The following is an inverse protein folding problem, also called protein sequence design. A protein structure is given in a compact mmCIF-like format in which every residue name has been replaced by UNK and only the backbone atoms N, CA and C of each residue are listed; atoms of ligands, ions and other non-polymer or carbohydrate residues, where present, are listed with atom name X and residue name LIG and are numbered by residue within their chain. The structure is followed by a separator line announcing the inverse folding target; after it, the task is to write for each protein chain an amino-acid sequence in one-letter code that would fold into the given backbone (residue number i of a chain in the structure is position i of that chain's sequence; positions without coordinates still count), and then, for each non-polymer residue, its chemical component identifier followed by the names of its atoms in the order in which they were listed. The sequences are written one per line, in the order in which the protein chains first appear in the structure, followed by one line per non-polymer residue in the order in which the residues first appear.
data_IF_099372812005
#
_entry.id   IF_099372812005
#
_cell.length_a   1.000
_cell.length_b   1.000
_cell.length_c   1.000
_cell.angle_alpha   90.00
_cell.angle_beta   90.00
_cell.angle_gamma   90.00
#
_symmetry.space_group_name_H-M   'P 1'
#
loop_
_entity.id
_entity.type
_entity.pdbx_description
1 polymer ?
#
# COMPACT_ATOMS: atom_id res chain seq x y z
N UNK A 1 -0.12 15.25 -14.28
CA UNK A 1 -0.01 14.22 -14.61
C UNK A 1 -0.25 12.82 -13.43
N UNK A 2 -0.86 11.50 -13.79
CA UNK A 2 -1.27 11.22 -12.25
C UNK A 2 -0.31 10.11 -12.19
N UNK A 3 0.45 9.45 -10.96
CA UNK A 3 0.95 8.35 -10.24
C UNK A 3 0.08 7.36 -10.94
N UNK A 4 -0.72 6.74 -10.64
CA UNK A 4 -1.34 5.50 -10.86
C UNK A 4 -3.05 5.90 -11.58
N UNK A 5 -3.51 4.79 -12.00
CA UNK A 5 -4.73 5.27 -12.77
C UNK A 5 -5.96 4.80 -11.66
N UNK A 6 -5.73 5.10 -10.60
CA UNK A 6 -6.30 5.00 -9.16
C UNK A 6 -7.14 6.26 -9.26
N UNK A 7 -8.89 5.86 -9.11
CA UNK A 7 -9.23 7.66 -8.77
C UNK A 7 -9.41 7.88 -7.07
N UNK A 8 -8.53 8.53 -6.98
CA UNK A 8 -9.12 9.66 -5.31
C UNK A 8 -10.17 10.59 -5.58
N UNK A 9 -10.31 10.66 -4.28
CA UNK A 9 -11.48 11.86 -4.11
C UNK A 9 -10.62 12.70 -4.31
N UNK A 10 -11.19 14.02 -4.79
CA UNK A 10 -10.22 15.47 -4.56
C UNK A 10 -10.01 16.07 -3.27
N UNK A 11 -8.82 15.80 -2.92
CA UNK A 11 -8.27 16.46 -2.07
C UNK A 11 -7.86 15.01 -1.20
N UNK A 12 -8.52 14.03 -1.08
CA UNK A 12 -7.76 12.94 -0.40
C UNK A 12 -6.34 12.03 -1.16
N UNK A 13 -5.87 11.44 -0.20
CA UNK A 13 -4.35 11.03 -0.38
C UNK A 13 -4.62 9.15 0.23
N UNK A 14 -3.41 9.09 -0.38
CA UNK A 14 -3.59 6.78 -0.37
C UNK A 14 -1.98 7.18 0.05
N UNK A 15 -1.56 5.92 0.84
CA UNK A 15 -0.41 5.57 1.01
C UNK A 15 0.17 4.54 -0.01
N UNK A 16 1.20 5.34 -1.17
CA UNK A 16 1.71 4.30 -2.36
C UNK A 16 2.89 4.00 -2.11
N UNK A 17 2.98 2.25 -2.33
CA UNK A 17 4.03 2.02 -2.21
C UNK A 17 5.07 1.96 -3.09
N UNK A 18 4.98 3.11 -3.79
CA UNK A 18 6.45 3.34 -4.96
C UNK A 18 5.94 2.03 -6.29
N UNK A 19 7.16 2.44 -7.28
CA UNK A 19 7.52 1.52 -8.70
C UNK A 19 8.32 1.48 -8.79
N UNK A 20 9.36 0.63 -8.08
CA UNK A 20 11.34 0.46 -8.62
C UNK A 20 11.20 -0.84 -8.60
N UNK A 21 12.45 -1.24 -9.74
CA UNK A 21 12.85 -3.04 -9.28
C UNK A 21 13.88 -2.81 -8.19
N UNK A 22 14.08 -4.47 -7.94
CA UNK A 22 14.49 -4.16 -6.68
C UNK A 22 14.07 -4.33 -5.07
N UNK A 23 12.51 -3.52 -5.15
CA UNK A 23 12.65 -2.56 -4.22
C UNK A 23 11.81 -3.68 -2.65
N UNK A 24 11.75 -3.36 -1.51
CA UNK A 24 11.14 -4.02 -0.55
C UNK A 24 10.84 -2.98 0.46
N UNK A 25 9.67 -2.36 0.00
CA UNK A 25 9.22 -1.23 0.22
C UNK A 25 8.46 -1.25 1.88
N UNK A 26 7.94 -0.96 2.67
CA UNK A 26 7.17 -1.22 4.20
C UNK A 26 6.62 0.30 4.53
N UNK A 27 5.65 -0.36 4.92
CA UNK A 27 4.83 0.76 5.72
C UNK A 27 4.49 0.51 7.22
N UNK A 28 4.79 0.70 7.87
CA UNK A 28 4.67 0.24 9.11
C UNK A 28 3.75 1.21 10.35
N UNK A 29 2.90 0.24 11.36
CA UNK A 29 2.10 1.02 12.11
C UNK A 29 2.04 0.14 13.77
N UNK A 30 2.09 0.69 14.74
CA UNK A 30 1.88 -0.12 15.73
C UNK A 30 0.97 0.13 16.80
N UNK A 31 0.45 -0.97 17.23
CA UNK A 31 -1.31 -0.87 18.34
C UNK A 31 -0.85 -1.23 19.53
N UNK A 32 -0.86 -0.46 20.44
CA UNK A 32 -1.09 -1.03 22.33
C UNK A 32 -2.62 -1.91 22.16
N UNK A 33 -2.90 -2.86 22.16
CA UNK A 33 -3.82 -3.79 22.37
C UNK A 33 -3.83 -3.82 23.80
N UNK A 34 -3.46 -3.87 24.58
CA UNK A 34 -2.94 -4.38 25.70
C UNK A 34 -4.62 -4.19 27.31
N UNK A 35 -5.02 -3.07 26.50
CA UNK A 35 -6.65 -2.81 27.17
C UNK A 35 -7.97 -3.74 26.80
N UNK A 36 -7.55 -4.52 25.48
CA UNK A 36 -8.09 -5.39 24.93
C UNK A 36 -8.35 -7.03 25.40
N UNK A 37 -9.20 -7.57 25.90
CA UNK A 37 -9.29 -8.73 26.49
C UNK A 37 -8.45 -9.65 25.24
N UNK A 38 -7.85 -10.63 25.89
CA UNK A 38 -7.12 -11.70 25.04
C UNK A 38 -8.30 -12.49 24.41
N UNK A 39 -8.06 -12.67 22.93
CA UNK A 39 -8.98 -13.45 21.75
C UNK A 39 -10.40 -12.55 21.68
N UNK A 40 -10.62 -11.11 22.56
CA UNK A 40 -11.73 -10.69 21.81
C UNK A 40 -11.50 -10.45 19.99
N UNK A 41 -12.73 -10.65 19.81
CA UNK A 41 -12.70 -9.92 18.38
C UNK A 41 -12.00 -8.64 17.92
N UNK A 42 -11.54 -8.76 17.09
CA UNK A 42 -10.39 -7.83 17.02
C UNK A 42 -10.32 -7.94 14.94
N UNK A 43 -10.89 -6.62 14.33
CA UNK A 43 -10.61 -6.43 12.75
C UNK A 43 -10.23 -5.58 12.09
N UNK A 44 -8.91 -5.66 11.32
CA UNK A 44 -8.61 -4.38 10.51
C UNK A 44 -9.62 -4.80 9.25
N UNK A 45 -9.74 -3.50 9.04
CA UNK A 45 -10.34 -3.27 7.27
C UNK A 45 -8.87 -2.40 6.67
N UNK A 46 -8.77 -2.49 5.67
CA UNK A 46 -8.07 -1.30 4.48
C UNK A 46 -8.49 -1.47 3.14
N UNK A 47 -8.79 -0.14 2.44
CA UNK A 47 -9.13 -0.15 1.46
C UNK A 47 -7.99 -0.40 0.43
N UNK A 48 -7.77 -0.81 -1.06
CA UNK A 48 -6.75 -1.28 -1.24
C UNK A 48 -6.79 -1.56 -2.75
N UNK A 49 -5.87 -1.05 -3.82
CA UNK A 49 -5.33 -0.91 -5.32
C UNK A 49 -4.48 -1.10 -5.45
N UNK A 50 -4.65 -1.93 -6.45
CA UNK A 50 -3.08 -2.53 -6.69
C UNK A 50 -3.09 -2.76 -8.51
N UNK A 51 -2.29 -2.67 -9.24
CA UNK A 51 -1.48 -2.96 -10.95
C UNK A 51 -0.43 -3.03 -10.90
N UNK A 52 0.64 -4.29 -10.30
CA UNK A 52 1.83 -5.19 -10.37
C UNK A 52 2.01 -6.00 -10.79
N UNK A 53 3.05 -6.73 -10.74
CA UNK A 53 3.75 -7.62 -12.06
C UNK A 53 2.98 -8.76 -11.85
N UNK A 54 2.49 -9.98 -12.41
CA UNK A 54 1.32 -10.60 -12.10
C UNK A 54 2.58 -11.74 -11.49
N UNK A 55 2.57 -12.48 -10.33
CA UNK A 55 3.34 -13.73 -10.16
C UNK A 55 5.25 -13.57 -9.80
N UNK A 56 5.53 -12.00 -10.05
CA UNK A 56 6.66 -11.54 -9.88
C UNK A 56 6.52 -10.24 -8.76
N UNK A 57 5.99 -9.62 -8.87
CA UNK A 57 5.79 -8.09 -7.50
C UNK A 57 4.53 -8.81 -6.50
N UNK A 58 5.00 -8.06 -5.73
CA UNK A 58 3.81 -8.81 -4.32
C UNK A 58 3.79 -7.84 -3.24
N UNK A 59 2.45 -7.71 -3.13
CA UNK A 59 2.00 -6.79 -1.80
C UNK A 59 1.63 -8.08 -0.65
N UNK A 60 2.07 -7.39 0.74
CA UNK A 60 2.08 -8.64 1.52
C UNK A 60 1.46 -7.78 3.04
N UNK A 61 0.27 -7.87 3.44
CA UNK A 61 -0.15 -7.30 4.82
C UNK A 61 0.52 -8.50 6.12
N UNK A 62 0.98 -7.76 6.90
CA UNK A 62 1.92 -8.52 7.71
C UNK A 62 1.53 -8.23 8.96
N UNK A 63 1.54 -8.89 10.09
CA UNK A 63 1.08 -8.91 11.13
C UNK A 63 2.66 -9.26 12.32
N UNK A 64 2.84 -8.81 13.39
CA UNK A 64 4.01 -9.41 14.63
C UNK A 64 3.53 -8.43 15.98
N UNK A 65 3.54 -9.45 17.49
CA UNK A 65 3.47 -9.53 18.34
C UNK A 65 4.50 -8.56 19.13
N UNK A 66 5.63 -8.65 18.19
CA UNK A 66 7.09 -8.25 18.58
C UNK A 66 8.26 -7.79 18.02
N UNK A 67 7.44 -6.80 16.82
CA UNK A 67 8.18 -6.59 15.64
C UNK A 67 9.32 -7.00 14.95
N UNK A 68 9.56 -8.58 14.91
CA UNK A 68 10.39 -9.12 14.82
C UNK A 68 10.34 -10.75 14.30
N UNK A 69 9.31 -11.44 14.74
CA UNK A 69 8.44 -12.22 13.94
C UNK A 69 7.13 -12.11 13.53
N UNK A 70 7.56 -12.01 12.29
CA UNK A 70 6.48 -11.43 11.05
C UNK A 70 5.54 -12.71 10.95
N UNK A 71 4.08 -12.52 10.57
CA UNK A 71 3.42 -13.13 9.97
C UNK A 71 2.66 -12.69 8.75
N UNK A 72 2.18 -13.62 7.59
CA UNK A 72 1.78 -13.04 6.35
C UNK A 72 -0.29 -13.15 7.09
N UNK A 73 -0.96 -12.62 7.00
CA UNK A 73 -2.18 -11.98 7.04
C UNK A 73 -3.04 -12.37 5.68
N UNK A 74 -3.20 -13.25 5.40
CA UNK A 74 -4.03 -13.65 3.82
C UNK A 74 -5.57 -12.41 3.87
N UNK A 75 -5.54 -12.00 3.14
CA UNK A 75 -6.54 -11.40 2.99
C UNK A 75 -7.77 -12.28 1.86
N UNK A 76 -8.42 -11.85 1.59
CA UNK A 76 -9.97 -12.62 0.37
C UNK A 76 -9.36 -12.87 -1.19
N UNK A 77 -7.99 -11.81 -1.34
CA UNK A 77 -8.01 -11.36 -3.09
C UNK A 77 -6.42 -11.86 -3.01
N UNK A 78 -5.68 -12.42 -2.36
CA UNK A 78 -4.55 -13.26 -1.92
C UNK A 78 -4.44 -14.43 -2.21
N UNK A 79 -3.20 -14.75 -3.31
CA UNK A 79 -2.60 -16.09 -4.00
C UNK A 79 -1.22 -16.29 -4.07
N UNK A 80 -0.96 -17.58 -3.64
CA UNK A 80 0.40 -18.11 -3.59
C UNK A 80 0.86 -18.49 -5.04
N UNK A 81 1.69 -17.73 -4.94
CA UNK A 81 2.56 -17.78 -6.46
C UNK A 81 2.76 -19.45 -7.32
N UNK A 82 2.37 -19.44 -8.15
CA UNK A 82 2.61 -20.82 -9.32
C UNK A 82 3.75 -20.94 -9.68
N UNK A 83 4.92 -19.90 -9.77
CA UNK A 83 5.94 -20.34 -9.95
C UNK A 83 6.67 -20.04 -8.94
N UNK A 84 6.38 -20.02 -7.33
CA UNK A 84 7.21 -19.89 -6.28
C UNK A 84 8.21 -18.77 -5.84
N UNK A 85 8.00 -17.51 -6.75
CA UNK A 85 8.54 -16.47 -6.36
C UNK A 85 8.18 -15.43 -4.97
N UNK A 86 6.88 -15.73 -4.87
CA UNK A 86 6.54 -15.34 -3.59
C UNK A 86 6.39 -16.03 -2.10
N UNK A 87 6.85 -15.17 -1.16
CA UNK A 87 7.24 -15.44 0.11
C UNK A 87 5.59 -16.32 0.83
N UNK A 88 4.77 -16.43 0.40
CA UNK A 88 3.38 -16.61 0.81
C UNK A 88 2.34 -16.28 -0.03
N UNK A 89 1.15 -15.98 0.59
CA UNK A 89 0.09 -15.98 -0.05
C UNK A 89 -0.08 -14.27 0.01
N UNK A 90 0.22 -13.26 -1.30
CA UNK A 90 0.43 -12.21 -1.58
C UNK A 90 -0.68 -11.31 -2.75
N UNK A 91 -0.46 -10.23 -2.60
CA UNK A 91 -1.45 -9.35 -4.00
C UNK A 91 -0.22 -9.18 -4.68
N UNK A 92 -1.37 -10.10 -6.19
CA UNK A 92 0.15 -9.99 -7.35
C UNK A 92 -0.88 -9.24 -8.46
N UNK A 93 -0.80 -8.90 -10.01
CA UNK A 93 -1.37 -8.77 -10.80
C UNK A 93 -2.66 -7.41 -10.20
N UNK A 94 -3.58 -7.36 -10.78
CA UNK A 94 -4.66 -6.81 -10.76
C UNK A 94 -5.61 -6.57 -9.53
N UNK A 95 -5.94 -5.60 -8.73
CA UNK A 95 -7.25 -5.63 -8.13
C UNK A 95 -8.47 -5.70 -8.57
N UNK A 96 -8.67 -5.73 -9.50
CA UNK A 96 -9.98 -6.28 -10.55
C UNK A 96 -10.45 -7.46 -10.37
N UNK A 97 -10.19 -8.40 -10.06
CA UNK A 97 -10.72 -9.63 -9.97
C UNK A 97 -10.28 -10.08 -11.28
N UNK A 98 -10.62 -11.27 -11.62
CA UNK A 98 -10.44 -12.15 -12.61
C UNK A 98 -10.82 -11.50 -13.86
N UNK A 99 -9.71 -11.54 -15.34
CA UNK A 99 -10.14 -11.29 -16.38
C UNK A 99 -11.30 -11.31 -17.17
N UNK A 100 -11.98 -10.16 -17.26
CA UNK A 100 -13.67 -10.09 -18.32
C UNK A 100 -13.23 -11.72 -19.08
N UNK A 101 -14.22 -12.82 -19.08
CA UNK A 101 -14.85 -13.78 -20.34
C UNK A 101 -13.98 -13.39 -21.78
N UNK A 102 -14.03 -12.14 -21.87
CA UNK A 102 -13.39 -11.97 -23.22
C UNK A 102 -12.01 -11.32 -23.55
N UNK A 103 -11.56 -11.39 -22.29
CA UNK A 103 -9.78 -11.10 -22.46
C UNK A 103 -9.18 -9.90 -22.13
N UNK A 104 -10.42 -9.03 -22.35
CA UNK A 104 -10.09 -7.60 -22.15
C UNK A 104 -9.60 -7.36 -20.97
N UNK A 105 -8.41 -6.85 -20.38
CA UNK A 105 -7.97 -6.76 -19.65
C UNK A 105 -8.81 -5.21 -18.40
N UNK A 106 -9.46 -5.63 -17.26
CA UNK A 106 -10.50 -4.79 -16.39
C UNK A 106 -9.09 -3.77 -15.75
N UNK A 107 -9.69 -2.69 -15.74
CA UNK A 107 -8.63 -1.22 -14.59
C UNK A 107 -8.73 -1.72 -13.41
N UNK A 108 -7.78 -1.99 -12.95
CA UNK A 108 -7.59 -1.97 -11.23
C UNK A 108 -8.46 -1.03 -10.52
N UNK A 109 -9.18 -1.59 -9.63
CA UNK A 109 -10.67 -0.86 -8.87
C UNK A 109 -10.17 -0.98 -7.32
N UNK A 110 -10.70 -0.27 -6.48
CA UNK A 110 -10.34 -0.15 -5.29
C UNK A 110 -11.31 -1.31 -4.43
N UNK A 111 -10.64 -2.18 -3.65
CA UNK A 111 -11.33 -3.49 -2.68
C UNK A 111 -11.00 -3.15 -1.22
N UNK A 112 -11.62 -3.33 -0.47
CA UNK A 112 -11.83 -3.27 0.71
C UNK A 112 -11.52 -4.85 1.25
N UNK A 113 -10.17 -4.63 1.94
CA UNK A 113 -10.09 -6.37 2.64
C UNK A 113 -10.35 -6.01 3.92
N UNK A 114 -10.49 -7.42 4.61
CA UNK A 114 -10.62 -7.25 6.19
C UNK A 114 -9.89 -8.82 6.67
N UNK A 115 -9.54 -8.58 7.91
CA UNK A 115 -8.41 -9.50 7.94
C UNK A 115 -9.06 -9.41 9.70
N UNK A 116 -8.70 -10.61 10.34
CA UNK A 116 -9.11 -11.37 11.55
C UNK A 116 -7.59 -10.72 12.51
N UNK A 117 -7.66 -9.80 13.47
CA UNK A 117 -6.46 -9.66 14.18
C UNK A 117 -7.03 -10.01 15.61
N UNK A 118 -7.60 -11.58 15.84
CA UNK A 118 -8.33 -11.32 17.15
C UNK A 118 -6.91 -12.22 18.36
N UNK A 119 -6.02 -12.84 17.43
CA UNK A 119 -4.83 -13.22 17.87
C UNK A 119 -4.09 -12.56 18.81
N UNK A 120 -3.57 -11.12 18.61
CA UNK A 120 -3.37 -9.64 18.99
C UNK A 120 -3.94 -8.98 19.90
N UNK A 121 -5.11 -9.54 20.48
CA UNK A 121 -6.08 -9.11 21.56
C UNK A 121 -4.97 -9.04 22.70
N UNK A 122 -4.99 -8.49 23.76
CA UNK A 122 -4.20 -8.56 24.78
C UNK A 122 -3.06 -8.21 24.93
N UNK A 123 -2.02 -7.90 23.42
CA UNK A 123 -0.53 -7.85 23.07
C UNK A 123 -0.30 -6.19 22.85
N UNK A 124 0.40 -6.44 21.53
CA UNK A 124 1.02 -5.56 20.51
C UNK A 124 0.67 -6.00 19.32
N UNK A 125 0.76 -5.20 18.48
CA UNK A 125 0.36 -5.59 17.05
C UNK A 125 1.31 -4.55 16.51
N UNK A 126 2.45 -4.94 15.79
CA UNK A 126 2.79 -3.96 14.38
C UNK A 126 2.32 -4.85 13.43
N UNK A 127 2.18 -3.94 12.40
CA UNK A 127 1.12 -4.19 11.63
C UNK A 127 1.76 -3.54 9.98
N UNK A 128 2.16 -4.22 9.17
CA UNK A 128 2.84 -3.81 8.01
C UNK A 128 2.33 -4.24 6.69
N UNK A 129 2.00 -3.16 5.42
CA UNK A 129 2.30 -3.46 4.07
C UNK A 129 3.67 -3.28 3.81
N UNK A 130 3.83 -4.55 3.28
CA UNK A 130 5.24 -4.70 2.62
C UNK A 130 5.05 -5.08 1.07
N UNK A 131 5.94 -4.36 0.64
CA UNK A 131 5.32 -4.53 -1.09
C UNK A 131 6.96 -5.28 -1.33
N UNK A 132 7.39 -5.84 -2.35
CA UNK A 132 8.75 -6.40 -2.98
C UNK A 132 8.38 -6.64 -4.67
N UNK A 133 9.48 -5.89 -4.79
CA UNK A 133 9.29 -6.10 -6.52
C UNK A 133 10.96 -7.06 -7.23
N UNK A 134 10.84 -7.56 -8.08
CA UNK A 134 11.86 -7.74 -8.69
C UNK A 134 12.40 -7.01 -9.52
N UNK A 135 13.49 -7.32 -10.39
CA UNK A 135 14.87 -6.87 -11.34
C UNK A 135 13.70 -6.21 -12.42
N UNK A 136 12.32 -5.92 -13.00
CA UNK A 136 11.67 -5.38 -14.43
C UNK A 136 10.40 -5.48 -14.34
N UNK A 137 9.51 -4.88 -15.05
CA UNK A 137 8.17 -4.94 -15.73
C UNK A 137 7.63 -4.13 -14.33
N UNK A 138 8.00 -2.38 -13.83
CA UNK A 138 7.27 -1.87 -13.18
C UNK A 138 5.91 -1.39 -13.95
N UNK A 139 4.67 -1.86 -12.90
CA UNK A 139 3.50 -1.33 -13.44
C UNK A 139 3.27 -0.09 -12.30
N UNK A 140 2.00 0.18 -12.17
CA UNK A 140 1.27 1.42 -11.74
C UNK A 140 1.74 1.30 -9.80
N UNK A 141 1.84 0.15 -9.39
CA UNK A 141 2.30 -0.14 -7.91
C UNK A 141 0.96 -0.25 -7.15
N UNK A 142 0.95 -0.14 -5.73
CA UNK A 142 -0.04 -0.43 -4.50
C UNK A 142 -0.24 0.35 -3.67
N UNK A 143 -1.95 0.77 -3.85
CA UNK A 143 -2.33 2.12 -2.92
C UNK A 143 -2.81 1.35 -2.10
N UNK A 144 -2.87 2.10 -0.51
CA UNK A 144 -3.38 1.58 0.91
C UNK A 144 -4.09 2.94 1.11
N UNK A 145 -5.24 2.72 1.80
CA UNK A 145 -6.57 3.94 2.74
C UNK A 145 -7.06 3.22 3.29
N UNK A 146 -7.77 4.06 4.08
CA UNK A 146 -8.63 3.59 5.35
C UNK A 146 -8.78 2.49 6.02
N UNK A 147 -7.62 2.93 6.80
CA UNK A 147 -6.73 1.35 7.01
C UNK A 147 -7.51 1.35 8.70
N UNK A 148 -8.22 0.81 9.01
CA UNK A 148 -9.23 0.91 10.22
C UNK A 148 -8.75 -0.66 11.53
N UNK A 149 -8.95 -0.39 12.58
CA UNK A 149 -8.98 -1.44 13.61
C UNK A 149 -10.03 -1.06 14.35
N UNK A 150 -11.00 -2.15 14.48
CA UNK A 150 -12.35 -2.12 15.41
C UNK A 150 -12.38 -3.78 16.24
N UNK A 151 -13.02 -2.97 17.20
CA UNK A 151 -12.82 -4.45 18.29
C UNK A 151 -14.33 -4.53 18.18
N UNK A 152 -15.23 -5.01 19.46
CA UNK A 152 -16.49 -5.72 19.80
C UNK A 152 -17.05 -4.23 20.16
N UNK A 153 -16.41 -3.00 20.85
CA UNK A 153 -16.82 -2.18 21.24
C UNK A 153 -16.92 -0.51 20.34
N UNK A 154 -16.30 -0.69 18.96
CA UNK A 154 -16.06 0.32 18.40
C UNK A 154 -14.74 0.33 17.42
N UNK A 155 -14.42 1.06 16.98
CA UNK A 155 -13.09 1.88 16.34
C UNK A 155 -12.48 2.22 17.22
N UNK A 156 -10.62 1.07 17.36
CA UNK A 156 -9.97 1.55 18.10
C UNK A 156 -8.92 2.51 17.89
N UNK A 157 -8.74 2.68 16.59
CA UNK A 157 -7.68 4.00 16.11
C UNK A 157 -8.14 3.76 14.77
N UNK A 158 -8.83 4.84 13.74
CA UNK A 158 -8.68 5.19 12.62
C UNK A 158 -7.68 6.15 12.32
N UNK A 159 -6.84 4.80 11.65
CA UNK A 159 -5.23 5.59 10.92
C UNK A 159 -5.47 5.67 9.53
N UNK A 160 -6.14 6.95 9.07
CA UNK A 160 -6.66 7.02 7.90
C UNK A 160 -5.44 7.82 7.05
N UNK A 161 -5.21 7.71 5.71
CA UNK A 161 -4.12 8.43 4.63
C UNK A 161 -4.35 9.72 4.58
N UNK A 162 -6.00 10.34 5.23
CA UNK A 162 -6.45 11.49 4.86
C UNK A 162 -6.30 12.45 6.01
N UNK A 163 -4.93 12.19 7.25
CA UNK A 163 -5.29 13.00 8.17
C UNK A 163 -3.83 13.80 7.42
N UNK A 164 -3.52 14.88 7.78
CA UNK A 164 -2.54 15.88 7.34
C UNK A 164 -1.27 15.23 7.87
N UNK A 165 -1.54 14.82 8.26
CA UNK A 165 0.06 13.95 9.08
C UNK A 165 -0.36 12.37 9.09
N UNK A 166 1.20 11.91 9.18
CA UNK A 166 1.68 10.75 8.51
C UNK A 166 0.86 9.17 9.26
N UNK A 167 -0.08 9.85 10.41
CA UNK A 167 -1.02 9.51 10.80
C UNK A 167 -0.48 7.81 12.13
N UNK A 168 1.40 8.42 12.55
CA UNK A 168 1.90 7.47 13.14
C UNK A 168 2.48 6.43 12.08
N UNK A 169 2.65 6.13 11.03
CA UNK A 169 3.03 5.09 9.50
C UNK A 169 4.44 5.57 9.56
N UNK A 170 4.89 4.87 9.78
CA UNK A 170 6.57 4.97 9.56
C UNK A 170 6.83 4.33 8.32
N UNK A 171 7.01 4.80 7.41
CA UNK A 171 7.17 4.54 5.82
C UNK A 171 8.92 4.44 5.01
N UNK A 172 8.68 3.37 4.76
CA UNK A 172 10.21 3.34 3.87
C UNK A 172 10.03 2.59 2.41
N UNK A 173 10.24 3.68 1.55
CA UNK A 173 9.77 3.34 0.32
C UNK A 173 8.14 3.87 -0.02
N UNK A 174 7.34 4.18 0.57
CA UNK A 174 6.10 4.45 0.44
C UNK A 174 6.02 5.81 0.46
N UNK A 175 4.94 6.31 -0.16
CA UNK A 175 5.02 8.12 -0.05
C UNK A 175 3.15 7.95 0.04
N UNK A 176 2.69 8.78 1.03
CA UNK A 176 1.78 9.55 0.87
C UNK A 176 1.80 10.96 0.09
N UNK A 177 0.15 10.32 -0.86
CA UNK A 177 0.40 10.55 -2.19
C UNK A 177 -1.14 11.62 -2.50
N UNK A 178 -1.36 11.99 -2.72
CA UNK A 178 -2.88 12.81 -3.85
C UNK A 178 -2.96 12.11 -4.82
N UNK A 179 -1.87 11.09 -5.85
CA UNK A 179 -1.88 10.74 -6.95
C UNK A 179 -1.59 11.43 -8.13
N UNK A 180 -1.33 12.31 -7.11
CA UNK A 180 -0.98 13.56 -8.55
C UNK A 180 1.05 13.83 -8.65
N UNK A 181 2.20 13.20 -9.93
CA UNK A 181 2.65 13.81 -10.20
C UNK A 181 3.70 15.23 -9.40
N UNK A 182 3.80 15.66 -8.97
CA UNK A 182 4.27 17.16 -8.63
C UNK A 182 5.34 17.85 -9.92
N UNK A 183 4.43 18.72 -10.41
CA UNK A 183 4.96 19.10 -11.71
C UNK A 183 6.05 20.25 -11.33
N UNK A 184 7.40 20.30 -11.55
CA UNK A 184 8.23 21.28 -11.47
C UNK A 184 8.80 22.23 -12.51
N UNK A 185 8.33 23.17 -13.23
CA UNK A 185 8.43 23.92 -14.22
C UNK A 185 9.58 24.81 -13.91
N UNK A 186 10.88 24.45 -14.58
CA UNK A 186 12.22 25.55 -14.46
C UNK A 186 12.31 26.01 -15.90
N UNK A 187 11.80 27.50 -15.92
CA UNK A 187 12.02 28.13 -17.09
C UNK A 187 13.51 28.94 -17.07
N UNK A 188 14.58 28.48 -17.59
CA UNK A 188 15.37 29.35 -18.07
C UNK A 188 15.47 30.16 -19.26
N UNK A 189 15.88 31.23 -19.16
CA UNK A 189 16.39 32.32 -20.03
C UNK A 189 17.77 32.65 -20.34
N UNK A 190 18.01 32.53 -21.73
CA UNK A 190 19.09 32.55 -21.84
C UNK A 190 19.32 33.64 -22.99
N UNK A 191 19.89 35.05 -22.72
CA UNK A 191 19.90 35.82 -23.29
C UNK A 191 21.61 35.64 -24.06
N UNK A 192 21.70 36.07 -25.58
CA UNK A 192 22.76 35.68 -26.00
C UNK A 192 22.92 37.36 -27.00
N UNK A 193 24.66 37.82 -26.73
CA UNK A 193 24.77 38.96 -27.83
C UNK A 193 25.45 38.32 -28.85
N UNK A 194 25.07 37.99 -29.88
CA UNK A 194 25.62 36.94 -30.91
C UNK A 194 25.31 36.01 -30.68
N UNK A 195 26.80 35.07 -31.07
CA UNK A 195 27.34 33.46 -30.81
C UNK A 195 27.85 33.39 -29.18
N UNK A 196 27.57 34.53 -28.21
CA UNK A 196 27.93 34.30 -26.94
C UNK A 196 26.70 34.74 -26.08
N UNK A 197 26.97 33.76 -24.66
CA UNK A 197 25.80 33.87 -23.77
C UNK A 197 25.83 35.39 -23.31
N UNK A 198 25.36 36.46 -22.82
CA UNK A 198 25.43 37.22 -22.22
C UNK A 198 25.82 37.09 -20.79
N UNK A 199 26.81 38.03 -20.11
CA UNK A 199 27.11 37.92 -18.49
C UNK A 199 26.16 38.36 -17.81
#
# INVERSE_FOLDING_TARGET
TQLTNADLEAGARAWWGNRADDADARLLARYDLRTIAPGAPLTLTASMWWEIESDYDFGYVMGSADGNQWRILPGQHTAVSPSGNGIGPGYTGRSAGLSSADGSESNAVWIEETFDLSDFAGGELWLQFRYITDDGVNASGWLVDNVQLAGATGSINAIGAEANEDGGWQSEGWLLTDNLLPQRWLLQVMEFEGEKLAA
#
